data_IF_740856154190
#
_entry.id   IF_740856154190
#
_cell.length_a   1.000
_cell.length_b   1.000
_cell.length_c   1.000
_cell.angle_alpha   90.00
_cell.angle_beta   90.00
_cell.angle_gamma   90.00
#
_symmetry.space_group_name_H-M   'P 1'
#
loop_
_entity.id
_entity.type
_entity.pdbx_description
1 polymer ?
#
# COMPACT_ATOMS: atom_id res chain seq x y z
N UNK A 1 16.53 -39.42 -12.28
CA UNK A 1 17.24 -38.24 -11.59
C UNK A 1 15.98 -37.52 -10.61
N UNK A 2 16.70 -37.17 -10.04
CA UNK A 2 15.75 -36.12 -8.95
C UNK A 2 15.46 -35.08 -9.31
N UNK A 3 14.24 -34.68 -9.50
CA UNK A 3 13.28 -33.42 -8.94
C UNK A 3 13.49 -32.65 -7.91
N UNK A 4 14.47 -31.32 -8.43
CA UNK A 4 15.29 -30.51 -7.55
C UNK A 4 13.63 -30.10 -7.23
N UNK A 5 13.16 -29.38 -6.46
CA UNK A 5 12.40 -29.13 -5.83
C UNK A 5 12.62 -27.38 -5.89
N UNK A 6 11.74 -26.61 -6.67
CA UNK A 6 12.28 -25.35 -7.42
C UNK A 6 12.02 -24.62 -5.58
N UNK A 7 13.06 -24.08 -4.89
CA UNK A 7 13.14 -23.29 -3.98
C UNK A 7 13.14 -21.85 -4.06
N UNK A 8 12.02 -21.28 -3.34
CA UNK A 8 11.98 -19.57 -3.50
C UNK A 8 13.25 -19.02 -2.58
N UNK A 9 13.03 -17.86 -2.98
CA UNK A 9 13.72 -17.24 -1.85
C UNK A 9 13.12 -16.95 -0.65
N UNK A 10 11.71 -16.61 -0.75
CA UNK A 10 11.03 -16.52 0.78
C UNK A 10 10.72 -17.91 0.94
N UNK A 11 10.95 -19.37 0.94
CA UNK A 11 11.09 -20.66 1.04
C UNK A 11 12.37 -20.58 1.94
N UNK A 12 13.44 -20.14 1.29
CA UNK A 12 14.61 -19.90 2.31
C UNK A 12 14.55 -19.47 3.65
N UNK A 13 14.22 -17.96 3.68
CA UNK A 13 14.06 -17.19 4.80
C UNK A 13 13.42 -17.57 5.83
N UNK A 14 12.04 -18.62 5.42
CA UNK A 14 11.15 -19.38 6.50
C UNK A 14 11.81 -20.29 7.12
N UNK A 15 12.66 -20.98 5.88
CA UNK A 15 13.72 -22.28 6.38
C UNK A 15 14.71 -21.76 7.43
N UNK A 16 15.40 -21.12 7.59
CA UNK A 16 16.07 -20.59 8.30
C UNK A 16 15.45 -19.77 9.73
N UNK A 17 13.83 -19.08 10.00
CA UNK A 17 13.29 -18.69 10.82
C UNK A 17 12.70 -20.21 11.67
N UNK A 18 12.32 -20.93 10.85
CA UNK A 18 11.75 -22.62 11.37
C UNK A 18 12.69 -23.24 12.30
N UNK A 19 14.14 -23.00 11.46
CA UNK A 19 15.26 -23.71 12.39
C UNK A 19 15.96 -22.92 13.75
N UNK A 20 15.16 -21.87 14.00
CA UNK A 20 15.67 -20.64 14.83
C UNK A 20 14.07 -20.28 15.59
N UNK A 21 13.43 -21.25 16.02
CA UNK A 21 11.57 -21.29 16.65
C UNK A 21 11.95 -20.36 17.71
N UNK A 22 10.95 -19.44 18.26
CA UNK A 22 11.02 -18.65 19.84
C UNK A 22 12.22 -17.97 19.65
N UNK A 23 13.11 -17.08 19.37
CA UNK A 23 14.24 -16.44 19.22
C UNK A 23 13.81 -15.21 18.22
N UNK A 24 14.53 -14.28 19.44
CA UNK A 24 14.36 -12.92 18.56
C UNK A 24 15.91 -13.02 17.79
N UNK A 25 15.28 -12.47 16.49
CA UNK A 25 16.26 -12.72 15.16
C UNK A 25 16.33 -11.17 14.47
N UNK A 26 17.42 -11.18 14.53
CA UNK A 26 18.01 -9.25 13.96
C UNK A 26 18.08 -9.66 12.25
N UNK A 27 17.62 -8.19 11.42
CA UNK A 27 17.82 -8.60 9.94
C UNK A 27 19.03 -8.90 9.33
N UNK A 28 20.07 -8.45 9.90
CA UNK A 28 21.53 -8.26 8.95
C UNK A 28 21.73 -9.88 9.52
N UNK A 29 21.40 -10.67 10.51
CA UNK A 29 21.45 -12.27 10.84
C UNK A 29 20.77 -13.12 9.53
N UNK A 30 19.67 -13.13 9.70
CA UNK A 30 18.93 -14.01 8.83
C UNK A 30 19.78 -13.37 7.50
N UNK A 31 19.95 -11.76 6.83
CA UNK A 31 20.07 -11.58 6.02
C UNK A 31 21.86 -12.31 4.78
N UNK A 32 22.58 -12.21 6.49
CA UNK A 32 23.80 -12.98 6.10
C UNK A 32 23.44 -14.07 5.92
N UNK A 33 23.01 -14.92 6.58
CA UNK A 33 23.12 -16.76 6.60
C UNK A 33 22.13 -17.09 4.82
N UNK A 34 20.57 -16.31 4.41
CA UNK A 34 20.03 -16.84 3.56
C UNK A 34 20.78 -16.12 2.12
N UNK A 35 22.23 -15.14 2.58
CA UNK A 35 22.31 -14.80 1.14
C UNK A 35 23.62 -15.42 0.98
N UNK A 36 24.22 -16.04 1.81
CA UNK A 36 25.62 -17.02 1.28
C UNK A 36 24.60 -18.42 1.39
N UNK A 37 23.63 -18.55 2.14
CA UNK A 37 22.67 -20.22 1.53
C UNK A 37 22.43 -20.09 0.45
N UNK A 38 22.00 -18.72 -0.04
CA UNK A 38 21.07 -19.03 -1.70
C UNK A 38 22.13 -19.33 -2.80
N UNK A 39 23.58 -18.43 -2.86
CA UNK A 39 24.88 -18.24 -3.59
C UNK A 39 24.92 -19.79 -3.79
N UNK A 40 24.90 -20.99 -2.21
CA UNK A 40 25.88 -22.22 -1.91
C UNK A 40 24.50 -22.85 -2.96
N UNK A 41 23.46 -22.93 -2.90
CA UNK A 41 22.67 -23.93 -3.32
C UNK A 41 22.12 -23.60 -4.54
N UNK A 42 22.42 -22.35 -5.31
CA UNK A 42 21.70 -21.75 -6.80
C UNK A 42 22.75 -21.43 -7.54
N UNK A 43 23.75 -20.93 -6.96
CA UNK A 43 25.07 -20.54 -7.72
C UNK A 43 24.46 -18.51 -7.76
N UNK A 44 22.79 -18.31 -7.33
CA UNK A 44 22.63 -17.02 -7.42
C UNK A 44 22.39 -15.92 -6.63
N UNK A 45 22.48 -14.60 -7.02
CA UNK A 45 22.71 -13.82 -6.11
C UNK A 45 20.93 -14.08 -4.95
N UNK A 46 20.70 -13.65 -3.58
CA UNK A 46 19.87 -13.42 -3.58
C UNK A 46 18.96 -11.66 -3.43
N UNK A 47 18.36 -11.54 -3.52
CA UNK A 47 17.18 -10.09 -4.50
C UNK A 47 16.79 -9.91 -2.56
N UNK A 48 16.56 -8.44 -2.41
CA UNK A 48 16.25 -8.15 -1.19
C UNK A 48 15.60 -9.18 -0.38
N UNK A 49 16.72 -9.16 1.32
CA UNK A 49 16.01 -10.33 1.82
C UNK A 49 15.71 -9.75 3.28
N UNK A 50 14.87 -8.65 2.85
CA UNK A 50 14.57 -7.77 4.08
C UNK A 50 13.20 -7.42 3.89
N UNK A 51 12.79 -7.27 2.36
CA UNK A 51 11.06 -7.22 2.02
C UNK A 51 11.28 -8.86 1.79
N UNK A 52 11.52 -9.80 1.94
CA UNK A 52 10.95 -11.07 2.12
C UNK A 52 10.58 -10.98 3.74
N UNK A 53 11.85 -10.82 4.85
CA UNK A 53 11.13 -10.99 5.87
C UNK A 53 10.01 -9.94 6.24
N UNK A 54 9.82 -8.49 5.59
CA UNK A 54 8.42 -7.87 5.96
C UNK A 54 7.26 -8.77 4.95
N UNK A 55 7.68 -9.77 4.26
CA UNK A 55 6.73 -9.81 3.57
C UNK A 55 6.38 -11.16 4.13
N UNK A 56 6.53 -12.37 5.39
CA UNK A 56 6.49 -13.08 5.83
C UNK A 56 6.13 -12.59 7.10
N UNK A 57 5.89 -11.61 8.11
CA UNK A 57 5.71 -10.77 9.13
C UNK A 57 4.59 -9.93 8.66
N UNK A 58 4.20 -9.74 7.19
CA UNK A 58 2.91 -9.21 6.61
C UNK A 58 1.66 -9.94 6.96
N UNK A 59 2.31 -11.28 6.25
CA UNK A 59 1.64 -12.31 6.03
C UNK A 59 1.00 -13.73 7.43
N UNK A 60 1.91 -13.19 8.82
CA UNK A 60 1.68 -13.81 9.91
C UNK A 60 2.41 -14.73 10.36
N UNK A 61 3.59 -15.01 9.18
CA UNK A 61 4.77 -15.81 9.80
C UNK A 61 5.23 -15.07 10.83
N UNK A 62 5.48 -14.35 10.93
CA UNK A 62 6.89 -13.81 11.45
C UNK A 62 6.24 -13.25 12.65
N UNK A 63 6.31 -12.74 14.07
CA UNK A 63 5.97 -11.56 14.74
C UNK A 63 7.13 -10.62 14.72
N UNK A 64 7.01 -9.65 14.84
CA UNK A 64 7.81 -8.10 14.78
C UNK A 64 7.81 -7.94 16.45
N UNK A 65 9.12 -7.94 17.00
CA UNK A 65 9.19 -7.80 18.09
C UNK A 65 9.70 -6.02 18.40
N UNK A 66 10.86 -6.07 17.40
CA UNK A 66 11.36 -4.30 17.36
C UNK A 66 11.46 -3.99 15.63
N UNK A 67 12.43 -2.36 15.71
CA UNK A 67 12.68 -2.03 14.55
C UNK A 67 13.98 -3.32 13.83
N UNK A 68 13.57 -4.17 12.57
CA UNK A 68 14.19 -5.66 12.17
C UNK A 68 14.83 -6.63 12.92
N UNK A 69 13.97 -6.60 14.30
CA UNK A 69 14.14 -8.03 14.96
C UNK A 69 12.95 -8.61 14.85
N UNK A 70 12.35 -9.74 14.33
CA UNK A 70 11.72 -10.80 14.42
C UNK A 70 11.77 -11.77 14.88
N UNK A 71 10.68 -12.49 14.99
CA UNK A 71 10.77 -14.18 16.00
C UNK A 71 9.57 -14.60 14.78
N UNK A 72 10.12 -16.25 14.61
CA UNK A 72 8.87 -17.19 14.38
C UNK A 72 8.41 -17.89 15.54
N UNK A 73 7.20 -17.83 15.80
CA UNK A 73 6.39 -18.73 16.47
C UNK A 73 5.20 -19.49 16.13
N UNK A 74 5.75 -20.89 16.25
CA UNK A 74 4.75 -21.77 15.27
C UNK A 74 3.42 -21.84 15.70
N UNK A 75 2.97 -21.69 16.81
CA UNK A 75 1.97 -21.24 17.83
C UNK A 75 1.04 -19.86 17.78
N UNK A 76 1.74 -19.31 17.81
CA UNK A 76 1.50 -17.42 17.19
C UNK A 76 1.27 -17.17 15.39
N UNK A 77 1.75 -18.61 15.19
CA UNK A 77 1.45 -18.20 13.53
C UNK A 77 -0.41 -17.93 13.15
N UNK A 78 -0.61 -16.94 13.21
CA UNK A 78 -1.94 -16.24 12.40
C UNK A 78 -1.91 -16.11 11.41
N UNK A 79 -2.57 -16.82 10.08
CA UNK A 79 -2.21 -16.63 8.81
C UNK A 79 -3.52 -15.37 8.59
N UNK A 80 -2.60 -14.05 7.89
CA UNK A 80 -3.68 -12.94 8.10
C UNK A 80 -4.60 -13.58 6.83
N UNK A 81 -5.82 -13.56 6.91
CA UNK A 81 -6.69 -14.21 6.25
C UNK A 81 -7.39 -12.76 5.60
N UNK A 82 -7.37 -11.71 6.10
CA UNK A 82 -7.65 -10.63 5.63
C UNK A 82 -6.65 -10.01 4.71
N UNK A 83 -5.39 -10.30 4.57
CA UNK A 83 -4.55 -10.14 3.45
C UNK A 83 -5.21 -11.04 2.27
N UNK A 84 -6.25 -10.97 1.58
CA UNK A 84 -6.37 -11.38 0.19
C UNK A 84 -5.76 -10.06 -0.45
N UNK A 85 -4.62 -10.47 -0.73
CA UNK A 85 -4.08 -9.94 -2.50
C UNK A 85 -4.93 -10.35 -3.51
N UNK A 86 -5.33 -8.80 -3.93
CA UNK A 86 -6.31 -9.13 -4.95
C UNK A 86 -6.20 -10.77 -5.78
N UNK A 87 -7.42 -11.19 -5.73
CA UNK A 87 -7.77 -12.08 -6.46
C UNK A 87 -7.15 -11.58 -8.38
N UNK A 88 -6.72 -12.22 -9.06
CA UNK A 88 -6.24 -11.88 -10.55
C UNK A 88 -7.45 -11.64 -11.00
N UNK A 89 -8.57 -12.30 -10.76
CA UNK A 89 -9.96 -12.37 -11.42
C UNK A 89 -10.48 -10.58 -11.27
N UNK A 90 -10.51 -10.27 -9.24
CA UNK A 90 -11.02 -9.33 -9.34
C UNK A 90 -10.34 -7.83 -9.66
N UNK A 91 -8.92 -8.12 -9.66
CA UNK A 91 -7.72 -6.96 -10.35
C UNK A 91 -8.31 -6.74 -11.96
N UNK A 92 -8.95 -7.93 -12.59
CA UNK A 92 -8.81 -7.79 -14.27
C UNK A 92 -10.67 -7.06 -13.91
N UNK A 93 -11.54 -7.24 -13.13
CA UNK A 93 -12.44 -7.05 -12.97
C UNK A 93 -12.70 -5.56 -12.70
N UNK A 94 -11.94 -4.96 -11.47
CA UNK A 94 -11.68 -3.62 -11.32
C UNK A 94 -11.28 -2.91 -12.98
N UNK A 95 -9.96 -3.23 -13.02
CA UNK A 95 -9.46 -2.50 -14.66
C UNK A 95 -10.38 -2.67 -15.51
N UNK A 96 -11.63 -3.59 -16.00
CA UNK A 96 -12.61 -3.57 -17.08
C UNK A 96 -13.70 -2.97 -16.73
N UNK A 97 -14.22 -2.47 -15.52
CA UNK A 97 -15.09 -1.66 -15.06
C UNK A 97 -14.53 -0.26 -15.48
N UNK A 98 -12.69 0.36 -14.80
CA UNK A 98 -12.38 1.24 -15.17
C UNK A 98 -11.65 1.74 -16.63
N UNK A 99 -12.14 1.11 -17.09
CA UNK A 99 -11.87 1.02 -18.80
C UNK A 99 -10.22 1.15 -18.49
N UNK A 100 -9.50 0.50 -18.46
CA UNK A 100 -8.22 0.41 -17.90
C UNK A 100 -7.33 1.93 -17.59
N UNK A 101 -7.96 2.89 -17.01
CA UNK A 101 -7.86 4.19 -16.63
C UNK A 101 -7.65 4.37 -15.30
N UNK A 102 -7.01 5.59 -15.14
CA UNK A 102 -7.29 6.19 -13.56
C UNK A 102 -8.59 6.76 -13.51
N UNK A 103 -9.22 6.73 -12.75
CA UNK A 103 -10.71 7.17 -12.49
C UNK A 103 -10.72 8.47 -12.08
N UNK A 104 -9.41 9.02 -11.63
CA UNK A 104 -9.25 10.67 -11.14
C UNK A 104 -8.77 11.68 -12.69
N UNK A 105 -8.01 10.84 -13.45
CA UNK A 105 -7.33 11.42 -14.33
C UNK A 105 -7.65 11.34 -16.12
N UNK A 106 -8.46 9.82 -16.11
CA UNK A 106 -8.97 9.37 -17.38
C UNK A 106 -7.50 8.44 -18.18
N UNK A 107 -6.05 8.74 -17.22
CA UNK A 107 -5.03 8.56 -18.13
C UNK A 107 -5.01 6.64 -18.16
N UNK A 108 -4.72 5.95 -18.97
CA UNK A 108 -4.71 4.79 -19.02
C UNK A 108 -2.93 4.59 -19.68
N UNK A 109 -2.79 3.26 -19.98
CA UNK A 109 -1.52 2.80 -20.51
C UNK A 109 -0.78 3.43 -21.91
N UNK A 110 -1.94 4.00 -22.81
CA UNK A 110 -1.60 4.26 -23.94
C UNK A 110 -1.02 5.04 -23.98
N UNK A 111 -1.28 6.25 -22.72
CA UNK A 111 -0.57 7.46 -22.36
C UNK A 111 0.64 7.12 -21.89
N UNK A 112 1.13 5.89 -21.80
CA UNK A 112 2.34 6.17 -20.74
C UNK A 112 2.40 5.88 -19.53
N UNK A 113 1.52 5.96 -18.56
CA UNK A 113 1.06 5.91 -17.21
C UNK A 113 0.96 4.03 -16.67
N UNK A 114 1.42 4.11 -15.86
CA UNK A 114 1.35 2.83 -15.16
C UNK A 114 -0.01 2.45 -13.86
N UNK A 115 -0.39 1.89 -14.30
CA UNK A 115 -1.81 1.74 -13.29
C UNK A 115 -1.63 0.88 -11.85
N UNK A 116 -2.24 1.29 -11.15
CA UNK A 116 -2.57 0.87 -9.88
C UNK A 116 -4.07 0.16 -9.23
N UNK A 117 -4.21 -0.94 -8.84
CA UNK A 117 -5.25 -0.95 -8.00
C UNK A 117 -4.67 -0.73 -6.38
N UNK A 118 -5.68 0.20 -6.08
CA UNK A 118 -5.77 0.77 -4.70
C UNK A 118 -7.06 1.19 -3.62
N UNK A 119 -7.50 0.60 -2.47
CA UNK A 119 -8.55 0.50 -1.93
C UNK A 119 -9.19 2.04 -1.74
N UNK A 120 -10.25 2.42 -2.24
CA UNK A 120 -10.82 3.93 -1.63
C UNK A 120 -10.68 3.86 -0.20
N UNK A 121 -11.42 3.38 0.53
CA UNK A 121 -11.03 3.13 2.46
C UNK A 121 -10.23 2.59 2.59
N UNK A 122 -8.81 2.80 3.12
CA UNK A 122 -7.45 2.04 3.12
C UNK A 122 -8.03 0.86 4.26
N UNK A 123 -7.29 -0.12 4.16
CA UNK A 123 -7.27 -1.48 4.96
C UNK A 123 -7.51 -1.00 6.26
N UNK A 124 -6.35 -0.03 6.95
CA UNK A 124 -5.97 0.00 8.27
C UNK A 124 -7.49 0.55 8.54
N UNK A 125 -8.37 1.28 8.08
CA UNK A 125 -9.64 1.58 8.54
C UNK A 125 -10.74 0.58 8.49
N UNK A 126 -10.79 -0.69 8.30
CA UNK A 126 -11.29 -1.62 8.20
C UNK A 126 -11.95 -1.62 6.53
N UNK A 127 -11.02 -1.05 5.57
CA UNK A 127 -11.83 -1.55 3.98
C UNK A 127 -11.42 -2.58 3.42
N UNK A 128 -12.83 -3.03 2.86
CA UNK A 128 -12.59 -4.40 2.67
C UNK A 128 -11.84 -4.50 1.00
N UNK A 129 -11.14 -5.83 0.87
CA UNK A 129 -10.61 -5.96 -0.61
C UNK A 129 -12.54 -6.37 -1.70
N UNK A 130 -12.93 -5.01 -2.01
CA UNK A 130 -14.41 -5.50 -2.55
C UNK A 130 -14.10 -4.62 -3.98
N UNK A 131 -15.12 -5.48 -4.64
CA UNK A 131 -14.97 -4.57 -6.30
C UNK A 131 -15.52 -2.70 -6.32
N UNK A 132 -16.25 -2.67 -4.96
CA UNK A 132 -16.83 -1.15 -5.05
C UNK A 132 -16.50 -0.32 -4.69
N UNK A 133 -15.09 -0.94 -3.14
CA UNK A 133 -14.07 -0.31 -2.55
C UNK A 133 -12.56 -0.27 -3.06
N UNK A 134 -12.51 -0.80 -3.96
CA UNK A 134 -11.55 -0.53 -5.27
C UNK A 134 -11.37 0.15 -6.12
N UNK A 135 -9.82 1.00 -6.56
CA UNK A 135 -10.66 1.92 -7.71
C UNK A 135 -8.79 2.01 -8.40
N UNK A 136 -9.18 1.86 -10.07
CA UNK A 136 -7.72 2.03 -10.71
C UNK A 136 -7.42 3.45 -10.40
N UNK A 137 -5.81 4.18 -10.20
CA UNK A 137 -5.15 5.29 -9.81
C UNK A 137 -3.83 4.92 -10.60
N UNK A 138 -3.57 6.16 -11.69
CA UNK A 138 -2.27 6.13 -12.26
C UNK A 138 -1.26 6.16 -11.01
N UNK A 139 0.37 5.94 -11.00
CA UNK A 139 1.11 5.93 -10.29
C UNK A 139 1.30 7.31 -9.54
N UNK A 140 0.86 8.72 -10.26
CA UNK A 140 0.64 10.12 -9.39
C UNK A 140 -0.61 10.04 -8.63
N UNK A 141 -1.53 9.70 -8.76
CA UNK A 141 -2.85 9.93 -8.02
C UNK A 141 -2.98 8.76 -7.00
N UNK A 142 -2.15 7.74 -7.07
CA UNK A 142 -1.67 6.48 -6.07
C UNK A 142 -0.83 7.20 -4.79
N UNK A 143 -0.23 7.71 -5.61
CA UNK A 143 0.98 8.27 -4.44
C UNK A 143 0.62 9.32 -3.96
N UNK A 144 0.12 10.76 -4.31
CA UNK A 144 -1.13 11.43 -3.97
C UNK A 144 -1.90 11.09 -2.41
N UNK A 145 -2.90 9.72 -2.98
CA UNK A 145 -4.04 9.22 -1.48
C UNK A 145 -2.71 8.62 -0.35
N UNK A 146 -1.96 8.30 -0.53
CA UNK A 146 -1.13 7.46 0.14
C UNK A 146 -0.20 8.20 0.80
N UNK A 147 0.06 9.60 0.46
CA UNK A 147 0.59 10.65 1.18
C UNK A 147 -0.51 11.90 2.11
N UNK A 148 -1.64 11.80 1.21
CA UNK A 148 -2.52 12.65 1.00
C UNK A 148 -3.98 12.55 1.29
N UNK A 149 -4.59 12.01 2.28
CA UNK A 149 -5.64 11.06 2.22
C UNK A 149 -6.40 11.65 1.53
N UNK A 150 -7.31 10.93 0.52
CA UNK A 150 -8.14 12.06 -0.70
C UNK A 150 -9.08 12.81 -0.42
N UNK A 151 -9.93 12.89 0.67
CA UNK A 151 -10.99 14.23 1.50
C UNK A 151 -9.76 14.91 1.78
N UNK A 152 -8.48 15.02 2.21
CA UNK A 152 -7.27 15.92 2.63
C UNK A 152 -6.94 16.77 1.65
N UNK A 153 -6.53 15.73 0.29
CA UNK A 153 -6.26 16.23 -0.88
C UNK A 153 -6.68 17.13 -1.04
N UNK A 154 -8.57 16.97 -1.48
CA UNK A 154 -9.73 17.85 -1.83
C UNK A 154 -9.59 19.01 -1.45
N UNK A 155 -9.49 18.86 0.35
CA UNK A 155 -10.24 19.81 1.10
C UNK A 155 -8.80 20.81 1.13
N UNK A 156 -7.15 20.61 0.78
CA UNK A 156 -6.26 21.08 0.70
C UNK A 156 -6.39 22.02 -1.00
N UNK A 157 -6.79 21.33 -1.89
CA UNK A 157 -7.21 22.00 -3.46
C UNK A 157 -8.26 23.14 -3.34
N UNK A 158 -9.37 23.31 -2.63
CA UNK A 158 -10.14 24.31 -2.49
C UNK A 158 -9.76 25.15 -1.30
N UNK A 159 -9.49 25.03 -0.70
CA UNK A 159 -8.24 26.44 0.26
C UNK A 159 -7.18 26.83 -0.81
N UNK A 160 -6.51 26.32 -1.84
CA UNK A 160 -6.10 27.04 -2.70
C UNK A 160 -6.45 27.84 -3.59
N UNK A 161 -7.42 26.84 -4.26
CA UNK A 161 -8.32 27.75 -5.39
C UNK A 161 -9.35 28.95 -4.36
N UNK A 162 -9.60 28.89 -3.63
CA UNK A 162 -10.01 29.88 -2.54
C UNK A 162 -9.04 31.59 -2.72
N UNK A 163 -8.19 30.92 -2.63
CA UNK A 163 -6.64 31.97 -2.55
C UNK A 163 -6.56 32.61 -3.76
N UNK A 164 -6.57 31.41 -5.01
CA UNK A 164 -6.55 32.26 -6.16
C UNK A 164 -7.75 33.03 -6.90
N UNK A 165 -8.73 32.57 -6.16
CA UNK A 165 -10.29 32.68 -6.44
C UNK A 165 -10.24 34.85 -6.33
N UNK A 166 -9.83 34.63 -4.67
CA UNK A 166 -9.99 35.89 -3.79
C UNK A 166 -8.85 37.20 -5.03
N UNK A 167 -7.89 36.49 -4.95
CA UNK A 167 -6.91 37.09 -5.91
C UNK A 167 -7.09 37.82 -7.27
N UNK A 168 -8.18 36.75 -8.13
CA UNK A 168 -9.02 37.57 -9.05
C UNK A 168 -10.30 37.66 -9.47
N UNK A 169 -10.55 38.39 -8.14
CA UNK A 169 -11.84 39.15 -8.12
C UNK A 169 -13.43 37.80 -8.73
N UNK A 170 -13.01 36.59 -8.69
CA UNK A 170 -13.70 35.98 -8.94
C UNK A 170 -14.86 35.54 -7.53
N UNK A 171 -15.80 36.85 -7.54
CA UNK A 171 -16.77 36.55 -6.74
C UNK A 171 -17.90 34.51 -6.69
N UNK A 172 -17.95 34.68 -7.80
CA UNK A 172 -19.18 33.36 -8.21
C UNK A 172 -18.37 32.25 -7.61
N UNK A 173 -16.92 31.96 -7.92
CA UNK A 173 -16.17 31.07 -7.82
C UNK A 173 -15.61 30.97 -6.08
N UNK A 174 -15.34 32.31 -5.34
CA UNK A 174 -15.34 32.38 -4.09
C UNK A 174 -16.65 31.82 -2.93
N UNK A 175 -17.18 32.30 -3.72
CA UNK A 175 -18.66 31.65 -2.97
C UNK A 175 -19.15 30.45 -3.07
N UNK A 176 -18.88 29.81 -3.94
CA UNK A 176 -18.72 27.83 -4.01
C UNK A 176 -17.99 27.70 -3.57
N UNK A 177 -16.70 28.02 -3.31
CA UNK A 177 -15.48 27.30 -2.65
C UNK A 177 -15.68 27.67 -1.25
N UNK A 178 -16.33 28.41 -0.47
CA UNK A 178 -16.42 29.18 1.02
C UNK A 178 -17.68 27.93 1.45
N UNK A 179 -18.96 27.68 0.87
CA UNK A 179 -20.32 26.98 0.75
C UNK A 179 -19.50 25.08 0.73
N UNK A 180 -18.59 24.53 0.23
CA UNK A 180 -17.69 23.49 0.03
C UNK A 180 -16.87 23.17 1.47
N UNK A 181 -16.11 24.51 1.63
CA UNK A 181 -15.63 24.30 2.87
C UNK A 181 -15.91 24.76 4.48
N UNK A 182 -16.94 25.20 4.35
CA UNK A 182 -17.77 25.04 5.74
C UNK A 182 -18.94 23.78 5.59
N UNK A 183 -18.98 22.92 4.46
CA UNK A 183 -19.30 21.94 4.56
C UNK A 183 -18.54 20.59 5.32
N UNK A 184 -16.99 21.06 4.96
CA UNK A 184 -15.90 20.09 5.37
C UNK A 184 -16.02 20.89 7.21
N UNK A 185 -15.85 21.61 7.44
CA UNK A 185 -16.06 22.37 9.07
C UNK A 185 -17.02 21.62 9.96
N UNK A 186 -18.60 21.97 8.97
CA UNK A 186 -19.66 21.24 9.64
C UNK A 186 -19.92 19.84 9.77
N UNK A 187 -19.29 19.18 9.03
CA UNK A 187 -18.88 17.50 9.44
C UNK A 187 -17.74 17.32 10.10
N UNK A 188 -16.85 18.09 10.40
CA UNK A 188 -15.52 17.76 11.17
C UNK A 188 -14.65 16.97 10.17
N UNK A 189 -14.62 17.00 8.48
CA UNK A 189 -13.96 16.41 7.76
C UNK A 189 -12.52 16.94 7.59
N UNK A 190 -11.74 16.47 8.14
CA UNK A 190 -10.20 16.92 8.15
C UNK A 190 -10.20 18.43 9.27
N UNK A 191 -10.97 18.30 10.48
CA UNK A 191 -10.63 19.22 11.03
C UNK A 191 -9.15 19.93 11.69
N UNK A 192 -8.11 19.46 11.23
CA UNK A 192 -7.39 19.80 11.08
C UNK A 192 -6.69 21.09 10.46
N UNK A 193 -7.32 20.68 9.78
CA UNK A 193 -7.04 21.64 8.50
C UNK A 193 -7.78 22.90 8.69
N UNK A 194 -7.41 24.24 8.36
CA UNK A 194 -7.89 24.95 9.01
C UNK A 194 -7.88 26.48 8.19
N UNK A 195 -8.74 27.14 7.10
CA UNK A 195 -8.74 27.59 6.39
C UNK A 195 -9.15 29.55 6.44
N UNK A 196 -8.74 30.27 5.91
CA UNK A 196 -9.06 31.57 5.90
C UNK A 196 -10.05 31.84 5.64
N UNK A 197 -11.42 32.43 5.75
CA UNK A 197 -12.85 32.75 5.58
C UNK A 197 -12.46 34.26 5.23
#
# INVERSE_FOLDING_TARGET
MSDKKHISQLDLIMEFFKANPKRDISHPEVVDWVTNEWQKRTGKVFRDPDRGIRSLHQKGYLQKIAKGVYRYEPEMVHLREDLEDFSSALKKQILERDNYKCVICGLGKKEGVELHIDHIKPKDLGGKATLQNEQTLCARHNFLKKNLKQTETGKKMFIQMLETAKENDDKGLVAFLKEVLEVYEKHNINGHIVWKK
#
